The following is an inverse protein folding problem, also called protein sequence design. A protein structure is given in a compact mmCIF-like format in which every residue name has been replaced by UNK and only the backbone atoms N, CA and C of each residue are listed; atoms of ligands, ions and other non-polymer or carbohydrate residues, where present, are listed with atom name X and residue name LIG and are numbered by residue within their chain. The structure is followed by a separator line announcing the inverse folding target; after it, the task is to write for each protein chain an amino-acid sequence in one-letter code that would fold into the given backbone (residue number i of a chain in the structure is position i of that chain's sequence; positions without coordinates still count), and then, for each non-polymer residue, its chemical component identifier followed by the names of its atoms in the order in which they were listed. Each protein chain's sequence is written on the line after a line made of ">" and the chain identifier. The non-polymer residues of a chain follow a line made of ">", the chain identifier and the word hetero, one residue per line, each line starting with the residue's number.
data_IF_842642528029
#
_entry.id   IF_842642528029
#
_cell.length_a   1.000
_cell.length_b   1.000
_cell.length_c   1.000
_cell.angle_alpha   90.00
_cell.angle_beta   90.00
_cell.angle_gamma   90.00
#
_symmetry.space_group_name_H-M   'P 1'
#
loop_
_entity.id
_entity.type
_entity.pdbx_description
1 polymer ?
#
# COMPACT_ATOMS: atom_id res chain seq x y z
N UNK A 1 -0.86 -6.63 -58.88
CA UNK A 1 -0.46 -6.77 -57.16
C UNK A 1 -0.44 -5.55 -56.60
N UNK A 2 -1.32 -5.21 -55.30
CA UNK A 2 -1.48 -4.10 -54.48
C UNK A 2 -0.53 -3.76 -53.77
N UNK A 3 0.86 -3.38 -53.80
CA UNK A 3 1.62 -2.91 -52.86
C UNK A 3 0.92 -1.84 -51.89
N UNK A 4 0.53 -2.38 -50.52
CA UNK A 4 0.31 -1.18 -49.88
C UNK A 4 1.52 -0.29 -49.36
N UNK A 5 1.37 0.66 -49.38
CA UNK A 5 2.31 1.30 -48.87
C UNK A 5 2.32 1.79 -47.41
N UNK A 6 3.52 1.03 -46.61
CA UNK A 6 3.45 0.96 -45.14
C UNK A 6 4.07 2.34 -44.91
N UNK A 7 2.83 3.20 -43.70
CA UNK A 7 2.85 4.21 -43.86
C UNK A 7 4.30 4.20 -42.29
N UNK A 8 5.46 5.49 -41.92
CA UNK A 8 5.87 5.23 -41.13
C UNK A 8 5.72 4.90 -39.68
N UNK A 9 4.12 5.53 -39.83
CA UNK A 9 3.17 5.69 -38.37
C UNK A 9 2.87 3.61 -37.87
N UNK A 10 2.63 3.29 -39.20
CA UNK A 10 2.25 1.67 -39.68
C UNK A 10 3.66 1.26 -39.06
N UNK A 11 4.92 1.24 -39.28
CA UNK A 11 6.26 0.95 -38.91
C UNK A 11 6.44 0.80 -37.63
N UNK A 12 5.76 2.18 -36.69
CA UNK A 12 6.25 2.71 -35.47
C UNK A 12 4.62 1.97 -34.53
N UNK A 13 3.59 1.16 -35.01
CA UNK A 13 2.70 0.36 -34.49
C UNK A 13 3.04 -1.09 -34.63
N UNK A 14 3.96 -1.00 -35.55
CA UNK A 14 4.56 -2.88 -35.63
C UNK A 14 5.36 -3.32 -34.52
N UNK A 15 6.26 -2.13 -34.33
CA UNK A 15 7.18 -2.23 -33.12
C UNK A 15 6.57 -2.41 -31.58
N UNK A 16 5.64 -1.39 -31.61
CA UNK A 16 4.97 -1.11 -30.33
C UNK A 16 3.98 -3.00 -29.84
N UNK A 17 3.93 -3.83 -31.03
CA UNK A 17 3.05 -4.67 -31.05
C UNK A 17 3.92 -6.16 -31.06
N UNK A 18 5.31 -5.92 -30.75
CA UNK A 18 6.30 -7.22 -30.71
C UNK A 18 6.94 -6.97 -29.18
N UNK A 19 6.35 -6.29 -28.49
CA UNK A 19 6.89 -5.61 -27.30
C UNK A 19 6.48 -6.33 -26.12
N UNK A 20 4.90 -5.96 -26.23
CA UNK A 20 3.71 -6.97 -25.79
C UNK A 20 2.65 -7.77 -26.55
N UNK A 21 2.90 -8.80 -25.87
CA UNK A 21 1.30 -10.09 -26.41
C UNK A 21 -0.09 -9.05 -26.18
N UNK A 22 -0.63 -9.08 -27.41
CA UNK A 22 -1.92 -9.00 -27.48
C UNK A 22 -3.00 -9.18 -26.91
N UNK A 23 -2.88 -10.25 -26.20
CA UNK A 23 -3.82 -10.61 -25.19
C UNK A 23 -3.40 -9.94 -23.60
N UNK A 24 -2.65 -9.92 -23.30
CA UNK A 24 -1.55 -9.06 -22.50
C UNK A 24 -2.46 -7.52 -22.44
N UNK A 25 -2.07 -6.61 -23.49
CA UNK A 25 -2.58 -5.60 -23.68
C UNK A 25 -4.73 -5.64 -23.79
N UNK A 26 -4.96 -6.44 -24.20
CA UNK A 26 -7.15 -6.59 -23.99
C UNK A 26 -6.71 -7.05 -22.41
N UNK A 27 -6.22 -7.53 -21.96
CA UNK A 27 -6.27 -7.99 -19.84
C UNK A 27 -6.22 -6.83 -19.59
N UNK A 28 -5.37 -6.01 -19.83
CA UNK A 28 -4.39 -4.93 -18.96
C UNK A 28 -5.99 -3.70 -19.15
N UNK A 29 -6.58 -3.28 -20.61
CA UNK A 29 -7.72 -2.44 -20.71
C UNK A 29 -8.90 -3.21 -20.15
N UNK A 30 -9.20 -4.38 -20.03
CA UNK A 30 -10.60 -4.92 -18.91
C UNK A 30 -10.13 -4.60 -17.62
N UNK A 31 -8.70 -5.41 -17.29
CA UNK A 31 -8.80 -4.86 -15.73
C UNK A 31 -8.85 -2.63 -15.13
N UNK A 32 -8.38 -2.19 -16.44
CA UNK A 32 -8.47 -0.81 -16.13
C UNK A 32 -10.13 -0.07 -15.73
N UNK A 33 -10.71 -0.77 -17.03
CA UNK A 33 -12.27 -0.71 -17.15
C UNK A 33 -12.95 -0.97 -15.89
N UNK A 34 -12.59 -2.45 -15.21
CA UNK A 34 -12.95 -2.98 -13.60
C UNK A 34 -12.76 -1.97 -13.05
N UNK A 35 -11.63 -1.12 -12.86
CA UNK A 35 -11.16 -0.63 -11.28
C UNK A 35 -12.13 0.78 -11.97
N UNK A 36 -12.11 1.43 -13.07
CA UNK A 36 -13.32 2.49 -13.03
C UNK A 36 -14.53 2.49 -12.94
N UNK A 37 -15.32 1.65 -12.97
CA UNK A 37 -16.36 0.80 -12.72
C UNK A 37 -16.53 0.56 -11.36
N UNK A 38 -15.73 -0.05 -10.40
CA UNK A 38 -15.21 -0.17 -9.18
C UNK A 38 -15.77 1.21 -8.44
N UNK A 39 -14.65 1.82 -8.73
CA UNK A 39 -14.79 3.42 -8.38
C UNK A 39 -16.07 4.14 -8.61
N UNK A 40 -16.54 4.13 -9.24
CA UNK A 40 -17.67 4.95 -9.98
C UNK A 40 -18.74 4.92 -8.94
N UNK A 41 -18.93 2.99 -8.54
CA UNK A 41 -19.89 2.61 -7.88
C UNK A 41 -19.27 2.90 -6.61
N UNK A 42 -18.80 2.72 -5.82
CA UNK A 42 -17.98 2.98 -4.41
C UNK A 42 -17.53 4.62 -4.09
N UNK A 43 -17.59 5.44 -4.69
CA UNK A 43 -17.62 6.49 -4.50
C UNK A 43 -18.91 7.10 -4.11
N UNK A 44 -18.68 7.53 -2.78
CA UNK A 44 -19.54 8.27 -2.12
C UNK A 44 -19.32 9.62 -1.62
N UNK A 45 -20.24 10.57 -1.71
CA UNK A 45 -19.67 12.01 -1.02
C UNK A 45 -20.54 12.41 0.42
N UNK A 46 -19.38 12.52 1.22
CA UNK A 46 -19.96 13.02 2.56
C UNK A 46 -20.18 14.32 3.08
N UNK A 47 -20.91 14.53 3.90
CA UNK A 47 -21.92 15.54 4.32
C UNK A 47 -21.01 16.91 4.20
N UNK A 48 -19.60 16.35 5.08
CA UNK A 48 -18.84 17.02 5.52
C UNK A 48 -18.20 17.69 4.09
N UNK A 49 -18.31 17.30 2.81
CA UNK A 49 -17.64 17.55 1.83
C UNK A 49 -16.58 16.28 1.46
N UNK A 50 -15.98 15.53 1.71
CA UNK A 50 -14.69 14.67 1.50
C UNK A 50 -15.88 13.51 1.09
N UNK A 51 -14.88 12.46 -0.23
CA UNK A 51 -14.90 11.78 -1.08
C UNK A 51 -14.73 10.69 -0.06
N UNK A 52 -15.26 9.31 0.66
CA UNK A 52 -15.00 8.08 0.42
C UNK A 52 -15.30 7.01 -0.59
N UNK A 53 -14.16 6.14 -0.79
CA UNK A 53 -14.30 5.18 -2.13
C UNK A 53 -13.45 3.84 -1.17
N UNK A 54 -14.19 2.70 -2.03
CA UNK A 54 -13.65 1.59 -1.48
C UNK A 54 -12.62 1.74 -2.50
N UNK A 55 -11.37 1.15 -1.91
CA UNK A 55 -10.23 0.23 -2.52
C UNK A 55 -10.48 -0.47 -3.71
N UNK A 56 -9.99 -0.62 -4.75
CA UNK A 56 -10.37 -2.00 -5.82
C UNK A 56 -9.53 -3.57 -5.52
N UNK A 57 -9.91 -4.50 -5.32
CA UNK A 57 -9.62 -5.87 -4.52
C UNK A 57 -9.30 -6.73 -5.92
N UNK A 58 -7.89 -7.06 -5.78
CA UNK A 58 -7.68 -7.97 -6.80
C UNK A 58 -8.72 -8.80 -6.35
N UNK A 59 -9.57 -9.97 -7.32
CA UNK A 59 -9.90 -11.38 -7.52
C UNK A 59 -8.97 -12.28 -7.24
N UNK A 60 -9.40 -13.28 -6.85
CA UNK A 60 -8.31 -14.19 -6.65
C UNK A 60 -7.12 -14.18 -5.84
N UNK A 61 -6.91 -13.14 -5.50
CA UNK A 61 -5.56 -13.23 -4.66
C UNK A 61 -5.44 -13.54 -3.25
N UNK A 62 -4.86 -14.43 -2.39
CA UNK A 62 -4.75 -14.79 -1.52
C UNK A 62 -4.43 -13.80 -0.66
N UNK A 63 -5.50 -13.55 0.72
CA UNK A 63 -5.38 -12.72 1.72
C UNK A 63 -3.72 -12.88 2.20
N UNK A 64 -3.04 -11.93 2.52
CA UNK A 64 -1.89 -12.02 3.25
C UNK A 64 -1.34 -12.98 5.01
N UNK A 65 -1.07 -13.40 4.43
CA UNK A 65 -0.88 -14.59 5.76
C UNK A 65 -0.47 -13.82 7.08
N UNK A 66 -0.84 -14.16 8.21
CA UNK A 66 -0.92 -13.50 9.52
C UNK A 66 0.49 -13.32 9.89
N UNK A 67 1.41 -12.12 9.97
CA UNK A 67 2.62 -11.82 10.26
C UNK A 67 3.17 -11.44 11.61
N UNK A 68 2.11 -12.05 12.80
CA UNK A 68 2.12 -10.93 13.92
C UNK A 68 3.72 -11.46 14.93
N UNK A 69 4.09 -12.51 15.07
CA UNK A 69 4.90 -12.83 15.57
C UNK A 69 6.13 -11.96 15.22
N UNK A 70 6.35 -12.20 13.78
CA UNK A 70 7.51 -11.47 12.95
C UNK A 70 7.36 -9.49 13.43
N UNK A 71 6.03 -9.21 13.29
CA UNK A 71 5.96 -7.82 13.42
C UNK A 71 6.54 -7.46 14.90
N UNK A 72 5.95 -8.30 15.89
CA UNK A 72 6.05 -7.71 17.12
C UNK A 72 7.70 -7.80 17.82
N UNK A 73 8.25 -8.88 17.00
CA UNK A 73 9.54 -9.33 17.75
C UNK A 73 10.27 -7.63 16.86
N UNK A 74 9.75 -7.41 15.31
CA UNK A 74 10.26 -6.11 14.91
C UNK A 74 10.35 -5.14 16.54
N UNK A 75 9.00 -4.70 16.40
CA UNK A 75 8.41 -3.67 17.21
C UNK A 75 9.60 -3.72 19.16
N UNK A 76 9.27 -4.93 19.42
CA UNK A 76 10.32 -4.79 20.53
C UNK A 76 12.14 -5.07 20.51
N UNK A 77 12.69 -5.01 19.04
CA UNK A 77 13.78 -4.27 18.90
C UNK A 77 13.79 -2.65 18.63
N UNK A 78 12.77 -2.32 18.28
CA UNK A 78 12.67 -0.96 18.04
C UNK A 78 12.70 0.14 19.03
N UNK A 79 12.04 -0.80 19.88
CA UNK A 79 11.40 -0.23 21.45
C UNK A 79 12.46 -0.09 22.39
N UNK A 80 13.54 -1.09 22.36
CA UNK A 80 14.83 -1.61 23.71
C UNK A 80 16.17 -0.68 22.64
N UNK A 81 16.37 -0.87 21.38
CA UNK A 81 17.18 0.63 20.76
C UNK A 81 16.53 2.18 21.00
N UNK A 82 15.08 2.48 21.02
CA UNK A 82 14.94 3.94 21.62
C UNK A 82 14.96 3.83 22.69
N UNK A 83 14.56 2.90 23.94
CA UNK A 83 14.75 2.96 25.10
C UNK A 83 16.71 3.30 25.49
N UNK A 84 17.48 2.76 24.84
CA UNK A 84 18.91 3.00 24.74
C UNK A 84 19.63 4.17 25.08
N UNK A 85 18.60 4.74 23.59
CA UNK A 85 18.79 6.00 23.04
C UNK A 85 18.00 7.37 23.90
N UNK A 86 16.90 6.33 24.70
CA UNK A 86 16.58 7.82 25.42
C UNK A 86 15.56 8.49 24.55
N UNK A 87 14.90 7.97 23.43
CA UNK A 87 14.16 8.91 22.45
C UNK A 87 12.40 7.79 22.22
N UNK A 88 12.58 6.96 23.36
CA UNK A 88 11.00 6.12 23.35
C UNK A 88 9.94 7.37 23.54
N UNK A 89 10.13 8.30 24.54
CA UNK A 89 9.03 9.06 24.53
C UNK A 89 8.44 9.85 23.60
N UNK A 90 9.73 10.44 22.52
CA UNK A 90 8.96 10.96 21.32
C UNK A 90 8.53 10.04 20.44
N UNK A 91 8.74 9.05 20.58
CA UNK A 91 8.23 7.70 19.69
C UNK A 91 6.66 7.62 19.88
N UNK A 92 6.29 7.44 21.21
CA UNK A 92 4.95 7.19 21.90
C UNK A 92 3.92 8.65 21.34
N UNK A 93 4.93 9.91 21.80
CA UNK A 93 3.90 11.19 21.24
C UNK A 93 3.70 11.08 19.86
N UNK A 94 4.51 10.81 19.07
CA UNK A 94 3.79 10.61 17.08
C UNK A 94 2.61 9.98 17.37
N UNK A 95 2.12 8.64 17.95
CA UNK A 95 1.11 7.70 18.07
C UNK A 95 0.17 8.07 18.72
N UNK A 96 0.25 9.26 19.46
CA UNK A 96 -0.84 10.14 20.62
C UNK A 96 -1.01 11.02 19.52
N UNK A 97 -0.36 11.61 18.73
CA UNK A 97 -0.68 12.58 17.65
C UNK A 97 -1.65 12.28 16.76
N UNK A 98 -1.07 10.97 15.79
CA UNK A 98 -1.89 10.60 14.91
C UNK A 98 -3.40 9.70 15.44
N UNK A 99 -3.47 9.66 17.36
CA UNK A 99 -4.56 8.94 17.39
C UNK A 99 -5.60 10.42 17.44
N UNK A 100 -5.31 11.40 17.99
CA UNK A 100 -6.01 12.73 18.09
C UNK A 100 -6.17 13.17 16.68
N UNK A 101 -5.38 13.16 15.38
CA UNK A 101 -5.84 13.41 14.01
C UNK A 101 -6.82 12.21 13.82
N UNK A 102 -7.10 11.23 14.13
CA UNK A 102 -7.29 10.55 13.78
C UNK A 102 -7.16 9.70 12.24
N UNK A 103 -6.13 9.76 12.47
CA UNK A 103 -5.05 9.01 11.59
C UNK A 103 -5.23 7.70 11.51
N UNK A 104 -5.18 7.36 12.91
CA UNK A 104 -5.38 5.55 13.53
C UNK A 104 -6.45 5.88 14.87
N UNK A 105 -6.87 4.22 14.93
CA UNK A 105 -7.66 3.89 15.64
C UNK A 105 -7.17 3.03 16.09
N UNK A 106 -7.40 2.21 17.68
CA UNK A 106 -6.99 1.36 18.49
C UNK A 106 -7.90 0.55 17.67
N UNK A 107 -7.12 -1.07 17.30
CA UNK A 107 -7.70 -2.04 16.70
C UNK A 107 -8.76 -2.65 17.43
N UNK A 108 -9.89 -3.13 17.54
CA UNK A 108 -10.46 -4.11 18.25
C UNK A 108 -10.23 -5.92 18.10
N UNK A 109 -9.76 -5.97 19.81
CA UNK A 109 -8.69 -7.16 19.37
C UNK A 109 -9.23 -8.40 19.12
N UNK A 110 -11.17 -8.48 19.50
CA UNK A 110 -12.21 -8.89 19.80
C UNK A 110 -12.61 -9.65 18.33
N UNK A 111 -11.82 -8.44 17.20
CA UNK A 111 -12.53 -8.99 16.13
C UNK A 111 -10.97 -8.97 14.98
N UNK A 112 -10.26 -9.77 15.73
CA UNK A 112 -8.98 -10.51 14.97
C UNK A 112 -9.38 -11.06 14.39
N UNK A 113 -9.80 -11.48 13.05
CA UNK A 113 -9.66 -12.86 12.28
C UNK A 113 -7.70 -13.36 12.02
N UNK A 114 -7.41 -14.45 11.63
CA UNK A 114 -6.46 -15.23 11.05
C UNK A 114 -6.12 -14.54 10.32
N UNK A 115 -7.00 -13.72 9.06
CA UNK A 115 -6.49 -12.62 7.97
C UNK A 115 -5.90 -11.44 8.34
N UNK A 116 -5.91 -11.53 9.74
CA UNK A 116 -4.86 -9.88 9.83
C UNK A 116 -3.51 -9.97 9.64
N UNK A 117 -3.14 -8.79 9.00
CA UNK A 117 -1.83 -8.53 8.56
C UNK A 117 -1.44 -7.12 9.28
N UNK A 118 0.17 -7.45 9.72
CA UNK A 118 0.87 -6.29 10.94
C UNK A 118 1.72 -5.44 9.85
N UNK A 119 1.59 -4.13 9.88
CA UNK A 119 3.18 -3.67 8.82
C UNK A 119 3.98 -3.32 10.15
N UNK A 120 5.01 -3.82 9.96
CA UNK A 120 6.24 -3.25 11.10
C UNK A 120 6.62 -1.87 10.41
N UNK A 121 7.42 -0.79 11.53
CA UNK A 121 7.71 0.57 11.28
C UNK A 121 9.09 0.52 12.56
N UNK A 122 9.65 0.50 11.74
CA UNK A 122 10.96 0.73 11.85
C UNK A 122 10.64 2.14 12.69
N UNK A 123 11.65 2.91 13.69
CA UNK A 123 11.93 4.49 14.13
C UNK A 123 12.99 5.01 12.73
N UNK A 124 12.57 6.14 12.10
CA UNK A 124 13.80 6.46 11.51
C UNK A 124 13.98 8.12 12.44
N UNK A 125 15.14 8.11 13.17
CA UNK A 125 15.72 9.15 13.89
C UNK A 125 16.06 10.40 13.13
N UNK A 126 15.63 11.54 13.07
CA UNK A 126 16.33 12.13 12.30
C UNK A 126 17.20 13.69 13.40
N UNK A 127 17.86 13.86 13.52
CA UNK A 127 19.28 14.38 14.02
C UNK A 127 18.87 15.75 13.22
N UNK A 128 18.52 17.06 13.91
CA UNK A 128 17.97 18.53 13.34
C UNK A 128 16.90 18.73 13.13
N UNK A 129 15.89 17.54 13.40
CA UNK A 129 14.01 17.57 12.79
C UNK A 129 13.34 18.12 13.90
N UNK A 130 12.41 19.15 14.03
CA UNK A 130 11.44 19.49 14.56
C UNK A 130 10.46 18.21 15.27
N UNK A 131 10.21 17.22 14.36
CA UNK A 131 10.33 16.03 14.82
C UNK A 131 11.13 15.18 14.94
N UNK A 132 11.74 14.26 15.52
CA UNK A 132 12.40 13.81 16.13
C UNK A 132 12.77 12.27 15.77
N UNK A 133 11.75 11.92 15.62
CA UNK A 133 11.31 10.73 14.66
C UNK A 133 10.03 10.45 13.64
N UNK A 134 11.06 10.26 12.64
CA UNK A 134 9.81 10.05 11.60
C UNK A 134 9.40 8.51 11.63
N UNK A 135 7.99 8.14 11.34
CA UNK A 135 7.30 6.66 10.90
C UNK A 135 7.17 6.49 9.16
N UNK A 136 7.91 5.12 9.24
CA UNK A 136 7.67 4.96 7.68
C UNK A 136 7.29 3.21 8.23
N UNK A 137 6.35 2.75 7.77
CA UNK A 137 5.89 1.99 7.50
C UNK A 137 6.56 0.82 6.77
N UNK A 138 6.91 -0.61 6.56
CA UNK A 138 7.21 -1.28 5.30
C UNK A 138 6.44 -2.26 4.65
N UNK A 139 5.63 -1.46 4.29
CA UNK A 139 4.29 -2.54 3.34
C UNK A 139 4.72 -3.51 2.03
N UNK A 140 6.23 -3.68 2.32
CA UNK A 140 7.07 -4.84 1.36
C UNK A 140 7.45 -5.67 2.23
N UNK A 141 6.96 -5.59 3.76
CA UNK A 141 7.95 -6.93 4.73
C UNK A 141 7.46 -8.34 4.48
N UNK A 142 8.02 -8.63 3.46
CA UNK A 142 7.68 -10.26 3.36
C UNK A 142 7.86 -11.39 4.18
N UNK A 143 7.00 -11.98 4.95
CA UNK A 143 7.73 -13.40 5.34
C UNK A 143 8.57 -14.04 4.60
N UNK A 144 9.42 -14.84 5.85
CA UNK A 144 10.65 -15.51 4.55
C UNK A 144 9.79 -17.00 3.41
N UNK A 145 8.87 -16.97 3.90
CA UNK A 145 7.90 -18.22 3.31
C UNK A 145 6.55 -17.28 2.30
N UNK A 146 7.14 -16.40 1.89
CA UNK A 146 6.18 -16.30 0.79
C UNK A 146 6.99 -14.94 -0.21
#
# INVERSE_FOLDING_TARGET
>A
MLTREISETDLWNLDVIVIKDQAEKQSKIEQEEASRKHFLKTLKRLPEGSCEVSLPWLEGLQPPTNNRIIAEGRLKRTINTLQSQNLLRYYEDVFHEWLKEEIIEPVNISRLDDLSTYLPHPAVIKENSTTKIQRVFDALAKQKNG
#
